data_IF_477397507492
#
_entry.id   IF_477397507492
#
_cell.length_a   1.000
_cell.length_b   1.000
_cell.length_c   1.000
_cell.angle_alpha   90.00
_cell.angle_beta   90.00
_cell.angle_gamma   90.00
#
_symmetry.space_group_name_H-M   'P 1'
#
loop_
_entity.id
_entity.type
_entity.pdbx_description
1 polymer ?
#
# COMPACT_ATOMS: atom_id res chain seq x y z
N UNK A 1 -8.87 -6.35 15.03
CA UNK A 1 -9.20 -5.99 13.53
C UNK A 1 -10.88 -4.97 13.54
N UNK A 2 -10.59 -3.73 12.64
CA UNK A 2 -11.68 -2.79 12.66
C UNK A 2 -13.20 -3.34 12.00
N UNK A 3 -13.26 -4.64 11.66
CA UNK A 3 -14.32 -5.38 11.31
C UNK A 3 -15.09 -5.76 12.18
N UNK A 4 -13.87 -7.43 12.91
CA UNK A 4 -14.61 -7.87 14.37
C UNK A 4 -14.56 -7.15 15.50
N UNK A 5 -13.75 -6.19 15.87
CA UNK A 5 -13.05 -5.12 16.77
C UNK A 5 -12.21 -6.42 17.77
N UNK A 6 -12.15 -7.58 17.39
CA UNK A 6 -11.02 -8.27 17.89
C UNK A 6 -9.44 -7.91 18.21
N UNK A 7 -9.00 -8.43 19.22
CA UNK A 7 -7.37 -8.20 19.00
C UNK A 7 -6.76 -9.42 18.19
N UNK A 8 -5.54 -8.54 17.83
CA UNK A 8 -4.56 -9.73 17.29
C UNK A 8 -4.00 -10.87 17.79
N UNK A 9 -3.41 -11.77 17.80
CA UNK A 9 -2.29 -12.82 18.62
C UNK A 9 -0.90 -12.71 18.04
N UNK A 10 -0.29 -12.96 18.64
CA UNK A 10 1.20 -13.29 17.99
C UNK A 10 0.65 -14.85 17.03
N UNK A 11 0.95 -15.39 15.66
CA UNK A 11 1.17 -16.05 15.13
C UNK A 11 -0.19 -15.63 14.43
N UNK A 12 -1.27 -14.59 14.78
CA UNK A 12 -2.33 -14.70 13.56
C UNK A 12 -2.29 -14.63 12.54
N UNK A 13 -3.39 -15.35 11.42
CA UNK A 13 -3.24 -15.25 9.98
C UNK A 13 -3.80 -13.92 9.68
N UNK A 14 -3.14 -13.05 8.92
CA UNK A 14 -3.71 -11.69 8.62
C UNK A 14 -3.70 -11.57 7.38
N UNK A 15 -4.66 -11.05 6.58
CA UNK A 15 -4.46 -9.96 5.13
C UNK A 15 -4.24 -8.32 5.17
N UNK A 16 -3.10 -8.26 4.25
CA UNK A 16 -2.97 -6.91 4.31
C UNK A 16 -3.72 -6.43 2.36
N UNK A 17 -4.00 -5.62 2.82
CA UNK A 17 -4.50 -4.76 1.37
C UNK A 17 -3.37 -3.81 0.98
N UNK A 18 -3.43 -3.64 -0.52
CA UNK A 18 -2.69 -2.89 -0.60
C UNK A 18 -2.13 -1.51 0.03
N UNK A 19 -3.46 -1.11 0.53
CA UNK A 19 -2.97 0.27 1.40
C UNK A 19 -2.61 0.11 2.79
N UNK A 20 -2.09 -1.32 2.69
CA UNK A 20 -0.97 -1.28 4.07
C UNK A 20 -2.15 -1.60 5.16
N UNK A 21 -3.19 -1.35 5.24
CA UNK A 21 -4.39 -1.77 6.73
C UNK A 21 -4.08 -3.63 6.79
N UNK A 22 -4.44 -4.25 7.94
CA UNK A 22 -4.81 -5.57 8.24
C UNK A 22 -5.84 -6.16 8.94
N UNK A 23 -6.31 -7.13 8.06
CA UNK A 23 -7.17 -7.34 8.75
C UNK A 23 -7.23 -9.21 9.11
N UNK A 24 -8.05 -9.60 9.86
CA UNK A 24 -8.42 -10.88 9.82
C UNK A 24 -8.78 -11.74 8.21
N UNK A 25 -8.62 -12.62 8.09
CA UNK A 25 -8.64 -12.90 6.58
C UNK A 25 -9.85 -13.65 6.04
N UNK A 26 -10.61 -14.12 7.28
CA UNK A 26 -12.27 -14.11 6.99
C UNK A 26 -12.94 -12.79 6.99
N UNK A 27 -12.95 -11.88 8.11
CA UNK A 27 -13.52 -10.72 8.02
C UNK A 27 -13.34 -9.87 6.46
N UNK A 28 -12.25 -9.58 6.53
CA UNK A 28 -11.82 -8.86 4.63
C UNK A 28 -12.72 -9.64 3.61
N UNK A 29 -12.10 -10.80 3.78
CA UNK A 29 -12.88 -12.11 2.72
C UNK A 29 -14.51 -11.13 2.22
N UNK A 30 -15.04 -11.61 3.68
CA UNK A 30 -16.97 -11.21 4.01
C UNK A 30 -16.76 -9.95 3.32
N UNK A 31 -16.39 -8.62 3.94
CA UNK A 31 -16.18 -7.44 3.63
C UNK A 31 -15.95 -7.21 2.13
N UNK A 32 -15.27 -7.97 1.28
CA UNK A 32 -14.85 -8.20 0.01
C UNK A 32 -15.30 -8.16 -1.04
N UNK A 33 -16.82 -9.44 -0.45
CA UNK A 33 -17.78 -9.60 -1.63
C UNK A 33 -18.59 -9.13 -1.35
N UNK A 34 -18.89 -7.98 -1.06
CA UNK A 34 -20.15 -6.72 -1.05
C UNK A 34 -19.20 -5.54 -1.26
N UNK A 35 -18.16 -5.07 -1.07
CA UNK A 35 -17.44 -3.96 -1.27
C UNK A 35 -15.60 -3.91 -2.05
N UNK A 36 -15.81 -3.09 -2.97
CA UNK A 36 -13.96 -3.26 -3.50
C UNK A 36 -13.49 -2.52 -3.07
N UNK A 37 -13.81 -1.77 -1.44
CA UNK A 37 -13.00 -0.82 -0.50
C UNK A 37 -12.53 -1.80 0.48
N UNK A 38 -10.89 -0.96 0.95
CA UNK A 38 -10.81 -0.73 2.42
C UNK A 38 -11.33 -0.33 3.74
N UNK A 39 -11.93 -1.34 4.68
CA UNK A 39 -12.82 -0.27 5.53
C UNK A 39 -12.47 1.10 5.94
N UNK A 40 -11.47 0.70 6.80
CA UNK A 40 -10.52 2.04 7.23
C UNK A 40 -10.30 3.61 6.38
N UNK A 41 -9.97 3.16 5.15
CA UNK A 41 -9.36 4.11 4.62
C UNK A 41 -9.99 4.05 2.79
N UNK A 42 -11.16 3.48 2.93
CA UNK A 42 -11.59 3.57 1.30
C UNK A 42 -10.79 3.55 0.34
N UNK A 43 -9.56 2.71 0.19
CA UNK A 43 -8.68 2.34 -1.04
C UNK A 43 -9.70 1.52 -1.94
N UNK A 44 -9.77 1.49 -3.11
CA UNK A 44 -10.40 1.17 -4.28
C UNK A 44 -9.54 0.50 -4.24
N UNK A 45 -9.78 -1.36 -4.12
CA UNK A 45 -9.52 -2.13 -5.25
C UNK A 45 -9.90 -2.67 -6.52
N UNK A 46 -8.51 -3.22 -7.14
CA UNK A 46 -8.81 -3.68 -8.40
C UNK A 46 -10.07 -4.46 -8.77
N UNK A 47 -10.97 -4.28 -10.00
CA UNK A 47 -12.07 -5.49 -9.76
C UNK A 47 -11.79 -5.91 -11.40
N UNK A 48 -12.33 -7.03 -11.82
CA UNK A 48 -12.72 -7.28 -13.30
C UNK A 48 -13.70 -6.66 -13.96
N UNK A 49 -13.53 -5.32 -13.87
CA UNK A 49 -14.59 -4.37 -15.20
C UNK A 49 -13.52 -3.14 -15.39
N UNK A 50 -13.43 -3.31 -17.01
CA UNK A 50 -12.42 -2.46 -17.55
C UNK A 50 -13.03 -0.91 -17.52
N UNK A 51 -13.98 -0.38 -17.53
CA UNK A 51 -14.95 0.94 -17.23
C UNK A 51 -14.32 1.00 -16.01
N UNK A 52 -14.92 0.47 -14.92
CA UNK A 52 -14.64 0.75 -13.28
C UNK A 52 -12.89 1.16 -12.97
N UNK A 53 -11.97 -0.19 -13.48
CA UNK A 53 -10.81 0.19 -13.48
C UNK A 53 -10.46 1.62 -13.83
N UNK A 54 -10.75 1.95 -15.37
CA UNK A 54 -10.76 3.01 -15.46
C UNK A 54 -10.55 4.49 -14.61
N UNK A 55 -12.10 4.56 -14.44
CA UNK A 55 -12.42 5.47 -13.33
C UNK A 55 -11.46 5.43 -11.85
N UNK A 56 -11.68 4.52 -11.55
CA UNK A 56 -11.08 4.17 -10.37
C UNK A 56 -9.54 4.53 -9.95
N UNK A 57 -8.57 4.45 -11.48
CA UNK A 57 -7.06 4.62 -11.45
C UNK A 57 -7.30 6.60 -11.01
N UNK A 58 -8.31 7.24 -11.67
CA UNK A 58 -8.22 8.77 -11.71
C UNK A 58 -9.01 9.00 -10.38
N UNK A 59 -9.78 8.20 -9.75
CA UNK A 59 -10.11 8.44 -8.35
C UNK A 59 -8.93 8.29 -7.42
N UNK A 60 -8.08 7.41 -7.65
CA UNK A 60 -7.18 6.76 -7.04
C UNK A 60 -5.30 7.61 -7.11
N UNK A 61 -5.54 8.39 -8.27
CA UNK A 61 -4.11 9.20 -8.73
C UNK A 61 -3.54 9.75 -7.08
N UNK A 62 -4.45 10.34 -6.57
CA UNK A 62 -3.29 11.55 -5.99
C UNK A 62 -3.12 10.61 -4.48
N UNK A 63 -3.62 9.34 -4.60
CA UNK A 63 -3.34 8.43 -3.04
C UNK A 63 -1.61 7.82 -2.94
N UNK A 64 -1.29 8.03 -2.11
CA UNK A 64 -0.19 8.45 -1.81
C UNK A 64 -0.10 6.46 -1.07
N UNK A 65 1.03 6.08 -1.55
CA UNK A 65 1.46 4.41 -0.90
C UNK A 65 1.07 4.53 0.40
N UNK A 66 1.23 3.72 1.24
CA UNK A 66 1.69 3.32 3.00
C UNK A 66 3.01 2.67 2.59
N UNK A 67 3.60 2.77 3.63
CA UNK A 67 4.71 1.49 4.10
C UNK A 67 5.14 1.87 5.40
N UNK A 68 5.65 0.88 5.92
CA UNK A 68 6.71 1.11 7.31
C UNK A 68 7.95 1.44 6.61
N UNK A 69 8.89 2.03 7.46
CA UNK A 69 10.25 2.15 7.05
C UNK A 69 10.98 1.16 7.25
N UNK A 70 11.08 -0.16 8.13
CA UNK A 70 11.51 -1.62 8.04
C UNK A 70 11.50 -1.80 6.18
N UNK A 71 9.75 -1.92 6.12
CA UNK A 71 9.87 -2.61 4.23
C UNK A 71 10.84 -1.44 3.66
N UNK A 72 10.84 -0.92 3.29
CA UNK A 72 11.35 0.11 2.36
C UNK A 72 12.79 -0.31 2.80
N UNK A 73 13.53 -0.80 3.30
CA UNK A 73 14.86 -0.70 4.51
C UNK A 73 14.66 -2.55 4.13
N UNK A 74 13.98 -3.03 3.51
CA UNK A 74 13.81 -4.65 3.49
C UNK A 74 13.74 -5.20 1.80
N UNK A 75 13.51 -4.29 1.27
CA UNK A 75 13.12 -4.00 -0.52
C UNK A 75 14.47 -4.32 -0.82
N UNK A 76 14.30 -4.90 -2.35
CA UNK A 76 15.66 -5.07 -2.81
C UNK A 76 15.53 -3.58 -3.45
N UNK A 77 16.74 -3.13 -3.80
CA UNK A 77 17.51 -2.00 -5.37
C UNK A 77 16.54 -1.99 -6.31
N UNK A 78 16.22 -2.95 -6.69
CA UNK A 78 14.92 -3.02 -7.98
C UNK A 78 13.61 -2.59 -7.88
N UNK A 79 13.28 -3.26 -6.17
CA UNK A 79 12.01 -2.29 -5.96
C UNK A 79 11.49 -1.29 -5.53
N UNK A 80 12.82 -0.95 -5.06
CA UNK A 80 13.12 0.87 -4.83
C UNK A 80 12.98 1.48 -5.99
N UNK A 81 13.87 1.32 -6.80
CA UNK A 81 14.14 1.75 -8.10
C UNK A 81 12.72 1.97 -8.41
N UNK A 82 12.25 0.46 -8.73
CA UNK A 82 10.48 0.61 -9.13
C UNK A 82 9.71 1.50 -8.48
N UNK A 83 9.62 1.82 -7.12
CA UNK A 83 8.58 3.08 -6.67
C UNK A 83 8.62 3.98 -7.32
N UNK A 84 10.45 4.60 -7.13
CA UNK A 84 10.69 5.59 -7.83
C UNK A 84 9.85 6.38 -8.76
N UNK A 85 10.42 5.20 -9.73
CA UNK A 85 9.84 5.30 -10.69
C UNK A 85 8.27 5.73 -11.11
N UNK A 86 7.87 4.31 -10.10
CA UNK A 86 6.14 4.76 -10.17
C UNK A 86 5.58 6.13 -9.48
N UNK A 87 6.42 6.64 -8.26
CA UNK A 87 6.15 8.03 -8.08
C UNK A 87 6.70 8.96 -8.77
N UNK A 88 7.44 9.10 -9.81
CA UNK A 88 8.24 10.01 -10.31
C UNK A 88 9.40 10.84 -9.56
N UNK A 89 10.14 10.01 -8.95
CA UNK A 89 11.09 10.73 -7.47
C UNK A 89 12.35 10.77 -8.96
N UNK A 90 13.00 11.94 -8.61
CA UNK A 90 14.29 11.99 -9.16
C UNK A 90 15.42 10.77 -8.54
N UNK A 91 16.28 9.85 -9.55
CA UNK A 91 17.42 9.24 -8.99
C UNK A 91 18.74 9.39 -9.14
N UNK A 92 18.57 10.65 -9.97
CA UNK A 92 20.29 11.16 -10.23
C UNK A 92 21.15 11.25 -9.39
N UNK A 93 21.04 11.67 -8.67
CA UNK A 93 22.00 11.14 -7.41
C UNK A 93 21.91 10.04 -6.18
N UNK A 94 21.25 9.29 -6.73
CA UNK A 94 21.19 8.05 -5.42
C UNK A 94 21.95 6.79 -6.20
N UNK A 95 22.72 6.27 -5.01
CA UNK A 95 23.77 5.72 -4.80
C UNK A 95 23.47 4.40 -4.38
N UNK A 96 23.36 4.60 -3.06
CA UNK A 96 23.49 3.49 -2.49
C UNK A 96 22.00 3.33 -2.27
N UNK A 97 21.50 1.91 -1.45
CA UNK A 97 20.51 1.45 -1.24
C UNK A 97 19.61 2.55 -0.13
N UNK A 98 20.18 3.41 0.62
CA UNK A 98 19.95 4.26 1.59
C UNK A 98 19.77 5.55 1.16
N UNK A 99 19.82 5.65 -0.11
CA UNK A 99 19.38 7.05 -0.74
C UNK A 99 18.02 6.86 -1.52
N UNK A 100 18.01 5.48 -1.97
CA UNK A 100 16.45 5.59 -2.51
C UNK A 100 15.59 5.41 -1.33
N UNK A 101 15.69 4.82 -0.12
CA UNK A 101 15.21 4.60 0.78
C UNK A 101 14.42 5.82 1.41
N UNK A 102 16.00 7.03 1.86
CA UNK A 102 15.59 8.43 2.25
C UNK A 102 14.82 9.15 1.07
N UNK A 103 15.30 9.03 0.00
CA UNK A 103 14.55 9.91 -1.24
C UNK A 103 12.96 9.52 -0.85
N UNK A 104 12.60 8.01 -0.60
CA UNK A 104 10.98 7.65 -0.63
C UNK A 104 10.68 8.61 0.02
N UNK A 105 11.38 8.40 1.37
CA UNK A 105 10.61 8.76 2.84
C UNK A 105 10.85 10.82 2.63
N UNK A 106 11.16 11.14 2.26
CA UNK A 106 11.80 12.62 1.79
C UNK A 106 11.01 13.01 0.60
N UNK A 107 10.34 12.27 -0.18
CA UNK A 107 9.65 13.14 -1.43
C UNK A 107 8.13 13.20 -1.46
N UNK A 108 7.77 13.28 0.08
CA UNK A 108 6.38 13.11 0.83
C UNK A 108 5.01 12.53 -0.24
N UNK A 109 5.55 11.96 -0.91
CA UNK A 109 4.55 10.93 -1.95
C UNK A 109 3.95 9.71 -1.55
N UNK A 110 4.72 9.27 -0.27
CA UNK A 110 4.46 8.24 0.43
C UNK A 110 4.09 8.43 2.12
N UNK A 111 3.12 8.05 2.06
CA UNK A 111 2.92 7.76 4.13
C UNK A 111 3.85 6.68 4.44
N UNK A 112 4.14 7.03 5.66
CA UNK A 112 4.98 6.51 7.01
C UNK A 112 3.70 5.95 7.69
N UNK A 113 3.99 4.69 8.46
CA UNK A 113 3.14 3.99 8.97
C UNK A 113 3.71 3.11 9.64
#
# INVERSE_FOLDING_TARGET
>A
CCICFDEYSLNDKVTRLPCAHIYHPKCITEWLNRHCTCPQCRYELPIDSVVYERERKERMKHRKPRYARYELERMSIKELKGACVMLSIGMLALVEKKDFVDALIASGKIILI
#
